data_IF_259724349705
#
_entry.id   IF_259724349705
#
_cell.length_a   1.000
_cell.length_b   1.000
_cell.length_c   1.000
_cell.angle_alpha   90.00
_cell.angle_beta   90.00
_cell.angle_gamma   90.00
#
_symmetry.space_group_name_H-M   'P 1'
#
loop_
_entity.id
_entity.type
_entity.pdbx_description
1 polymer ?
#
# COMPACT_ATOMS: atom_id res chain seq x y z
N UNK A 1 44.72 23.76 20.65
CA UNK A 1 43.86 24.58 21.02
C UNK A 1 42.77 24.37 19.50
N UNK A 2 43.84 24.51 18.35
CA UNK A 2 42.99 24.63 17.21
C UNK A 2 42.66 23.17 16.34
N UNK A 3 43.65 21.90 16.46
CA UNK A 3 43.45 20.80 15.72
C UNK A 3 42.54 20.65 16.99
N UNK A 4 41.68 20.53 18.08
CA UNK A 4 40.87 20.38 18.78
C UNK A 4 39.41 20.74 18.41
N UNK A 5 39.52 22.14 17.85
CA UNK A 5 38.10 22.58 16.92
C UNK A 5 38.06 22.25 15.83
N UNK A 6 39.04 21.99 14.75
CA UNK A 6 39.17 21.24 13.76
C UNK A 6 38.32 19.98 14.28
N UNK A 7 38.98 19.26 14.55
CA UNK A 7 38.22 17.76 15.36
C UNK A 7 36.55 17.78 15.27
N UNK A 8 36.27 18.74 15.93
CA UNK A 8 34.96 19.60 16.70
C UNK A 8 34.31 19.35 15.49
N UNK A 9 34.79 20.20 14.48
CA UNK A 9 33.93 20.66 13.29
C UNK A 9 33.89 19.85 12.16
N UNK A 10 34.69 18.58 12.15
CA UNK A 10 35.25 17.74 11.03
C UNK A 10 33.94 16.21 11.68
N UNK A 11 33.74 16.25 12.86
CA UNK A 11 32.70 15.26 13.82
C UNK A 11 31.20 15.57 13.24
N UNK A 12 30.90 17.28 13.75
CA UNK A 12 29.42 18.20 13.36
C UNK A 12 29.34 18.09 11.62
N UNK A 13 30.27 17.77 10.69
CA UNK A 13 30.14 17.69 9.58
C UNK A 13 29.49 16.31 8.69
N UNK A 14 30.27 15.73 9.43
CA UNK A 14 30.14 13.96 8.80
C UNK A 14 29.39 13.27 9.76
N UNK A 15 28.56 13.35 10.94
CA UNK A 15 27.74 12.87 11.64
C UNK A 15 26.58 13.46 11.30
N UNK A 16 25.74 14.18 10.10
CA UNK A 16 24.84 14.37 9.08
C UNK A 16 24.70 13.12 9.20
N UNK A 17 23.60 12.69 9.82
CA UNK A 17 23.22 11.42 9.55
C UNK A 17 21.83 11.52 8.72
N UNK A 18 21.86 11.35 7.45
CA UNK A 18 20.58 11.12 6.72
C UNK A 18 19.78 10.49 7.36
N UNK A 19 18.55 10.64 7.87
CA UNK A 19 17.48 9.76 7.95
C UNK A 19 16.50 9.39 6.80
N UNK A 20 16.73 8.64 6.19
CA UNK A 20 15.93 8.19 5.35
C UNK A 20 14.44 7.62 5.61
N UNK A 21 13.86 8.29 5.31
CA UNK A 21 12.25 8.15 4.88
C UNK A 21 11.56 6.92 4.49
N UNK A 22 11.74 6.02 5.18
CA UNK A 22 11.33 4.67 5.09
C UNK A 22 9.65 4.62 5.39
N UNK A 23 9.30 3.99 4.30
CA UNK A 23 7.84 3.42 4.42
C UNK A 23 7.39 3.07 5.67
N UNK A 24 6.54 3.86 6.56
CA UNK A 24 6.23 3.41 7.84
C UNK A 24 5.02 2.24 7.54
N UNK A 25 5.44 0.82 8.04
CA UNK A 25 4.44 -0.63 7.49
C UNK A 25 4.48 -0.87 9.42
N UNK A 26 2.99 -0.87 9.40
CA UNK A 26 2.57 -1.58 10.82
C UNK A 26 2.53 -2.64 10.30
N UNK A 27 3.25 -3.74 10.98
CA UNK A 27 3.96 -4.97 10.84
C UNK A 27 2.53 -5.65 11.82
N UNK A 28 1.96 -6.95 11.56
CA UNK A 28 0.68 -7.56 12.23
C UNK A 28 1.14 -7.87 13.63
N UNK A 29 0.79 -7.77 14.60
CA UNK A 29 1.12 -8.78 16.10
C UNK A 29 2.09 -9.91 16.05
N UNK A 30 2.60 -11.10 16.36
CA UNK A 30 2.63 -11.80 16.35
C UNK A 30 2.02 -12.89 16.76
N UNK A 31 1.30 -13.62 16.01
CA UNK A 31 0.48 -14.69 16.68
C UNK A 31 1.04 -16.54 16.52
N UNK A 32 1.16 -16.61 17.64
CA UNK A 32 2.05 -18.09 17.97
C UNK A 32 1.48 -19.73 17.01
N UNK A 33 -0.48 -19.22 16.77
CA UNK A 33 -0.83 -20.32 15.82
C UNK A 33 -1.89 -19.04 15.28
N UNK A 34 -1.39 -18.82 13.62
CA UNK A 34 -2.06 -18.35 12.47
C UNK A 34 -3.29 -19.37 12.04
N UNK A 35 -4.37 -18.19 12.71
CA UNK A 35 -5.79 -18.27 11.72
C UNK A 35 -5.65 -19.48 10.90
N UNK A 36 -6.43 -20.73 10.70
CA UNK A 36 -6.44 -21.03 9.29
C UNK A 36 -6.72 -20.37 8.20
N UNK A 37 -6.10 -20.74 7.13
CA UNK A 37 -6.15 -19.71 5.81
C UNK A 37 -7.39 -19.44 5.30
N UNK A 38 -8.23 -18.49 6.01
CA UNK A 38 -9.94 -18.20 5.13
C UNK A 38 -9.45 -18.26 3.67
N UNK A 39 -10.14 -19.36 3.18
CA UNK A 39 -10.26 -19.28 1.62
C UNK A 39 -10.86 -17.61 0.88
N UNK A 40 -9.60 -17.07 0.67
CA UNK A 40 -9.93 -15.73 0.45
C UNK A 40 -10.62 -15.83 -0.92
N UNK A 41 -11.23 -15.51 -1.50
CA UNK A 41 -11.75 -15.53 -2.92
C UNK A 41 -10.83 -14.70 -3.87
N UNK A 42 -10.61 -14.76 -4.67
CA UNK A 42 -9.99 -14.51 -5.64
C UNK A 42 -10.33 -13.35 -6.58
N UNK A 43 -11.35 -13.34 -6.76
CA UNK A 43 -12.01 -12.18 -6.95
C UNK A 43 -11.87 -10.93 -6.26
N UNK A 44 -11.99 -10.91 -4.72
CA UNK A 44 -11.52 -10.17 -4.10
C UNK A 44 -10.26 -9.64 -3.53
N UNK A 45 -9.31 -9.64 -4.62
CA UNK A 45 -7.84 -9.73 -4.41
C UNK A 45 -7.74 -9.11 -5.67
N UNK A 46 -6.70 -7.45 -5.28
CA UNK A 46 -6.35 -6.94 -6.35
C UNK A 46 -4.66 -7.41 -6.59
N UNK A 47 -4.23 -7.74 -7.56
CA UNK A 47 -2.69 -8.25 -7.72
C UNK A 47 -1.82 -7.65 -8.73
N UNK A 48 -0.74 -6.77 -7.84
CA UNK A 48 0.18 -5.50 -8.72
C UNK A 48 1.52 -6.48 -8.55
N UNK A 49 1.97 -7.17 -10.00
CA UNK A 49 3.05 -8.16 -9.95
C UNK A 49 3.69 -7.02 -10.44
N UNK A 50 5.28 -6.86 -10.26
CA UNK A 50 6.56 -6.41 -10.61
C UNK A 50 7.27 -7.43 -10.85
N UNK A 51 7.90 -7.64 -11.92
CA UNK A 51 9.07 -8.39 -12.59
C UNK A 51 10.16 -7.96 -12.39
N UNK A 52 11.25 -8.81 -12.60
CA UNK A 52 12.82 -8.29 -12.63
C UNK A 52 13.13 -7.45 -13.70
N UNK A 53 12.56 -6.91 -14.40
CA UNK A 53 12.55 -5.74 -15.54
C UNK A 53 11.72 -4.98 -15.40
N UNK A 54 10.98 -4.37 -13.94
CA UNK A 54 10.09 -3.50 -13.26
C UNK A 54 9.14 -3.35 -14.75
N UNK A 55 8.47 -4.67 -15.31
CA UNK A 55 7.28 -4.49 -16.04
C UNK A 55 5.90 -4.71 -15.00
N UNK A 56 4.84 -4.52 -15.14
CA UNK A 56 3.93 -4.56 -13.73
C UNK A 56 2.30 -4.81 -15.23
N UNK A 57 2.28 -6.50 -14.04
CA UNK A 57 0.87 -6.89 -14.76
C UNK A 57 -0.62 -6.03 -13.16
N UNK A 58 -1.24 -5.76 -13.44
CA UNK A 58 -2.18 -5.37 -12.60
C UNK A 58 -3.19 -6.57 -13.25
N UNK A 59 -3.61 -7.28 -12.16
CA UNK A 59 -4.70 -8.14 -12.50
C UNK A 59 -4.09 -9.22 -13.42
N UNK A 60 -3.10 -9.80 -13.83
CA UNK A 60 -2.52 -10.29 -15.05
C UNK A 60 -2.50 -9.74 -16.61
N UNK A 61 -2.88 -8.37 -16.56
CA UNK A 61 -2.81 -7.73 -17.58
C UNK A 61 -1.53 -6.04 -17.35
N UNK A 62 -0.74 -6.58 -18.78
CA UNK A 62 -0.11 -5.25 -18.86
C UNK A 62 -0.18 -4.12 -18.40
N UNK A 63 0.52 -3.45 -17.57
CA UNK A 63 0.78 -2.08 -17.53
C UNK A 63 1.40 -1.02 -17.53
N UNK A 64 1.36 -0.55 -18.48
CA UNK A 64 2.39 0.21 -18.81
C UNK A 64 3.04 1.79 -18.24
N UNK A 65 1.71 2.55 -17.46
CA UNK A 65 2.15 3.21 -16.67
C UNK A 65 1.65 3.23 -15.49
N UNK A 66 1.92 2.91 -14.64
CA UNK A 66 1.98 3.15 -12.99
C UNK A 66 1.12 4.17 -12.66
N UNK A 67 0.86 5.65 -12.88
CA UNK A 67 -0.41 6.55 -12.73
C UNK A 67 -1.48 5.57 -12.84
N UNK A 68 -1.56 5.19 -13.54
CA UNK A 68 -3.40 4.50 -13.55
C UNK A 68 -3.47 3.57 -12.86
N UNK A 69 -2.83 2.72 -11.57
CA UNK A 69 -2.84 1.93 -10.53
C UNK A 69 -3.90 2.57 -9.88
N UNK A 70 -3.74 3.60 -9.34
CA UNK A 70 -4.61 4.50 -8.29
C UNK A 70 -6.06 4.32 -8.73
N UNK A 71 -6.78 4.72 -10.22
CA UNK A 71 -7.94 4.95 -10.80
C UNK A 71 -8.51 3.46 -10.36
N UNK A 72 -7.62 2.24 -11.10
CA UNK A 72 -8.10 0.88 -10.80
C UNK A 72 -8.30 0.43 -9.86
N UNK A 73 -7.42 0.66 -8.61
CA UNK A 73 -7.78 0.12 -7.72
C UNK A 73 -9.10 0.87 -7.11
N UNK A 74 -8.73 2.50 -7.10
CA UNK A 74 -10.48 2.33 -6.64
C UNK A 74 -11.83 1.60 -7.75
N UNK A 75 -12.03 1.76 -8.98
CA UNK A 75 -12.78 1.16 -9.27
C UNK A 75 -12.52 -0.30 -8.63
N UNK A 76 -11.87 -1.11 -8.50
CA UNK A 76 -11.97 -2.19 -8.00
C UNK A 76 -12.08 -2.50 -6.28
N UNK A 77 -12.08 -1.46 -5.54
CA UNK A 77 -12.57 -1.30 -4.21
C UNK A 77 -13.91 -1.07 -3.83
N UNK A 78 -14.33 -0.09 -4.95
CA UNK A 78 -15.58 0.47 -5.03
C UNK A 78 -16.82 -0.19 -5.60
N UNK A 79 -16.38 -0.93 -5.83
CA UNK A 79 -17.26 -2.25 -7.32
C UNK A 79 -18.46 -2.51 -6.49
N UNK A 80 -18.78 -2.78 -5.26
CA UNK A 80 -19.35 -3.09 -4.90
C UNK A 80 -20.29 -4.29 -4.87
N UNK A 81 -19.48 -5.80 -5.81
CA UNK A 81 -20.56 -6.58 -6.62
C UNK A 81 -21.00 -6.20 -7.78
N UNK A 82 -20.94 -5.05 -8.34
CA UNK A 82 -21.59 -4.55 -9.83
C UNK A 82 -20.76 -5.83 -10.80
N UNK A 83 -19.56 -5.65 -10.52
CA UNK A 83 -18.98 -6.81 -11.65
C UNK A 83 -18.42 -8.43 -10.87
N UNK A 84 -18.50 -9.35 -11.61
CA UNK A 84 -18.15 -10.10 -10.86
C UNK A 84 -17.03 -10.80 -11.12
N UNK A 85 -15.82 -10.04 -11.87
CA UNK A 85 -14.27 -9.71 -11.17
C UNK A 85 -13.87 -8.87 -10.77
N UNK A 86 -14.54 -8.24 -10.01
CA UNK A 86 -14.12 -7.01 -9.13
C UNK A 86 -14.90 -7.66 -7.50
N UNK A 87 -14.26 -6.69 -6.42
CA UNK A 87 -14.35 -6.69 -5.22
C UNK A 87 -15.66 -6.78 -5.18
N UNK A 88 -16.19 -7.51 -3.80
CA UNK A 88 -17.57 -8.01 -3.43
C UNK A 88 -18.13 -6.64 -2.63
N UNK A 89 -17.09 -6.19 -1.94
CA UNK A 89 -17.39 -4.72 -1.02
C UNK A 89 -15.71 -4.32 -0.79
N UNK A 90 -16.36 -3.03 -0.46
CA UNK A 90 -14.40 -2.39 -0.24
C UNK A 90 -14.00 -2.89 0.99
N UNK A 91 -14.72 -3.59 1.97
CA UNK A 91 -14.46 -3.67 3.14
C UNK A 91 -13.66 -5.71 3.10
N UNK A 92 -13.62 -6.31 2.09
CA UNK A 92 -13.20 -7.43 1.37
C UNK A 92 -11.92 -7.09 0.44
N UNK A 93 -11.97 -5.85 -0.04
CA UNK A 93 -11.06 -5.68 -1.28
C UNK A 93 -9.45 -5.82 -0.50
N UNK A 94 -9.12 -6.36 -1.21
CA UNK A 94 -7.24 -6.83 -0.85
C UNK A 94 -6.24 -6.82 -1.86
N UNK A 95 -5.38 -5.68 -1.54
CA UNK A 95 -4.37 -4.99 -2.84
C UNK A 95 -3.44 -6.22 -1.81
N UNK A 96 -2.74 -6.95 -3.40
CA UNK A 96 -1.86 -7.82 -3.10
C UNK A 96 -0.36 -7.27 -3.74
N UNK A 97 0.72 -6.98 -3.68
CA UNK A 97 1.44 -6.74 -4.35
C UNK A 97 2.99 -7.71 -4.56
N UNK A 98 3.18 -7.97 -5.51
CA UNK A 98 4.48 -9.19 -5.73
C UNK A 98 5.37 -8.63 -6.61
N UNK A 99 6.16 -8.69 -5.58
CA UNK A 99 7.78 -8.74 -6.07
C UNK A 99 8.75 -9.78 -6.33
N UNK A 100 9.09 -9.48 -7.46
CA UNK A 100 10.09 -10.59 -8.49
C UNK A 100 11.57 -10.38 -7.76
N UNK A 101 12.66 -11.07 -7.65
CA UNK A 101 13.32 -10.70 -7.19
C UNK A 101 14.29 -9.98 -8.82
N UNK A 102 15.00 -8.77 -8.36
CA UNK A 102 15.33 -7.93 -9.48
C UNK A 102 14.83 -6.85 -9.41
N UNK A 103 13.35 -6.92 -9.00
CA UNK A 103 12.61 -5.61 -8.94
C UNK A 103 13.20 -4.21 -7.83
N UNK A 104 13.48 -3.34 -8.89
CA UNK A 104 14.12 -1.75 -8.07
C UNK A 104 13.08 -1.10 -7.31
N UNK A 105 13.66 -0.92 -6.28
CA UNK A 105 12.72 0.34 -5.37
C UNK A 105 12.43 1.19 -5.37
N UNK A 106 12.53 1.60 -6.38
CA UNK A 106 12.10 2.83 -6.88
C UNK A 106 10.47 2.33 -7.58
N UNK A 107 10.72 1.32 -8.63
CA UNK A 107 9.12 0.69 -8.74
C UNK A 107 8.22 0.43 -8.02
N UNK A 108 8.59 -0.21 -7.10
CA UNK A 108 7.72 -0.94 -5.91
C UNK A 108 7.18 0.49 -5.31
N UNK A 109 7.84 1.67 -4.88
CA UNK A 109 7.49 2.26 -4.26
C UNK A 109 6.49 3.66 -5.11
N UNK A 110 6.86 3.21 -6.04
CA UNK A 110 5.78 4.39 -7.06
C UNK A 110 4.57 2.99 -7.21
N UNK A 111 4.49 2.14 -7.48
CA UNK A 111 3.44 1.09 -6.73
C UNK A 111 2.77 1.59 -5.71
N UNK A 112 3.24 1.29 -4.84
CA UNK A 112 2.79 1.30 -2.88
C UNK A 112 2.50 2.72 -3.20
N UNK A 113 3.00 3.42 -3.58
CA UNK A 113 2.41 5.14 -3.69
C UNK A 113 1.13 5.46 -3.99
N UNK A 114 1.07 4.91 -5.28
CA UNK A 114 -0.37 5.10 -6.28
C UNK A 114 -1.41 4.31 -5.66
N UNK A 115 -1.36 3.44 -4.44
CA UNK A 115 -2.44 2.27 -4.02
C UNK A 115 -2.38 2.96 -2.66
N UNK A 116 -1.49 3.80 -1.98
CA UNK A 116 -1.90 4.23 -0.95
C UNK A 116 -2.60 5.89 -1.37
N UNK A 117 -1.68 6.29 -2.43
CA UNK A 117 -3.25 7.60 -2.70
C UNK A 117 -4.20 6.97 -3.24
N UNK A 118 -4.79 5.96 -3.56
CA UNK A 118 -6.24 5.39 -4.00
C UNK A 118 -7.02 5.30 -2.73
N UNK A 119 -6.55 4.68 -1.79
CA UNK A 119 -7.34 4.95 -0.04
C UNK A 119 -7.24 6.47 0.19
N UNK A 120 -6.69 6.84 -0.12
CA UNK A 120 -6.64 8.38 0.66
C UNK A 120 -7.65 9.16 -0.30
N UNK A 121 -7.70 8.82 -0.81
CA UNK A 121 -8.66 9.31 -2.27
C UNK A 121 -10.31 8.43 -1.77
N UNK A 122 -10.21 7.68 -1.42
CA UNK A 122 -11.22 7.19 -0.96
C UNK A 122 -12.22 7.84 0.25
N UNK A 123 -11.07 7.83 1.42
CA UNK A 123 -11.03 8.30 2.48
C UNK A 123 -11.62 9.58 2.65
N UNK A 124 -11.04 10.84 2.05
CA UNK A 124 -11.50 12.42 1.27
C UNK A 124 -12.65 12.04 1.13
N UNK A 125 -13.04 11.40 -0.06
CA UNK A 125 -14.18 11.40 -0.77
C UNK A 125 -15.53 10.75 0.42
N UNK A 126 -15.61 9.84 1.33
CA UNK A 126 -16.01 9.49 1.92
C UNK A 126 -16.42 10.52 3.34
N UNK A 127 -15.35 11.11 3.55
CA UNK A 127 -15.01 12.09 4.64
C UNK A 127 -15.90 13.26 4.31
N UNK A 128 -15.83 13.62 2.78
CA UNK A 128 -16.77 14.59 2.70
C UNK A 128 -18.22 14.68 2.28
N UNK A 129 -18.71 13.06 1.83
CA UNK A 129 -20.22 12.30 2.17
C UNK A 129 -20.80 12.68 3.06
N UNK A 130 -20.29 12.00 4.23
CA UNK A 130 -20.55 11.68 5.46
C UNK A 130 -20.35 12.62 6.53
N UNK A 131 -19.19 13.83 6.27
CA UNK A 131 -19.18 14.85 7.60
C UNK A 131 -18.93 15.86 7.23
N UNK A 132 -19.13 16.24 5.49
CA UNK A 132 -18.84 17.57 5.22
C UNK A 132 -17.06 18.70 5.16
N UNK A 133 -16.45 17.51 6.07
CA UNK A 133 -15.35 18.19 6.29
C UNK A 133 -13.91 17.03 5.91
N UNK A 134 -13.05 17.57 5.15
CA UNK A 134 -11.65 17.49 4.52
C UNK A 134 -11.58 15.56 6.00
N UNK A 135 -10.68 14.83 5.30
CA UNK A 135 -10.48 13.99 6.29
C UNK A 135 -8.96 14.07 7.72
N UNK A 136 -8.58 14.93 6.86
CA UNK A 136 -7.43 15.60 8.24
C UNK A 136 -8.41 16.57 8.87
N UNK A 137 -9.29 16.86 8.84
CA UNK A 137 -9.73 17.57 9.75
C UNK A 137 -10.61 16.84 10.51
N UNK A 138 -10.94 15.42 10.73
CA UNK A 138 -11.65 14.83 11.14
C UNK A 138 -11.57 14.30 12.54
N UNK A 139 -12.32 14.04 13.76
CA UNK A 139 -11.75 13.35 14.67
C UNK A 139 -11.10 11.83 14.99
N UNK A 140 -10.47 11.20 15.83
CA UNK A 140 -10.01 10.09 15.88
C UNK A 140 -11.21 9.03 15.63
N UNK A 141 -12.20 8.77 16.32
CA UNK A 141 -13.07 8.30 16.45
C UNK A 141 -14.16 8.26 14.55
N UNK A 142 -13.84 9.73 13.95
CA UNK A 142 -14.82 9.81 12.67
C UNK A 142 -13.39 8.95 11.71
N UNK A 143 -12.36 9.39 12.14
CA UNK A 143 -11.06 8.59 11.07
C UNK A 143 -12.08 7.19 10.99
N UNK A 144 -11.43 6.36 12.18
CA UNK A 144 -11.43 4.71 12.33
C UNK A 144 -12.57 4.69 11.57
N UNK A 145 -14.11 5.32 11.72
CA UNK A 145 -15.20 4.67 11.33
C UNK A 145 -14.82 4.92 9.33
N UNK A 146 -14.10 5.82 8.85
CA UNK A 146 -14.05 6.02 7.63
C UNK A 146 -12.91 4.74 6.77
N UNK A 147 -11.87 4.60 7.72
CA UNK A 147 -11.12 3.10 7.76
C UNK A 147 -11.99 1.65 8.11
N UNK A 148 -12.47 2.38 8.63
CA UNK A 148 -14.00 0.54 8.63
C UNK A 148 -14.67 0.25 7.64
N UNK A 149 -15.08 1.89 6.63
CA UNK A 149 -15.64 1.24 5.70
C UNK A 149 -14.71 0.92 4.17
N UNK A 150 -13.78 1.53 4.42
CA UNK A 150 -12.68 1.61 3.69
C UNK A 150 -11.09 1.10 4.33
N UNK A 151 -10.91 -0.01 4.66
CA UNK A 151 -9.71 -0.57 5.55
C UNK A 151 -8.48 -1.24 4.22
N UNK A 152 -7.09 -0.43 4.49
CA UNK A 152 -6.10 -0.45 4.12
C UNK A 152 -5.98 -2.11 3.85
N UNK A 153 -6.42 -2.67 3.30
CA UNK A 153 -5.45 -4.19 3.64
C UNK A 153 -4.34 -4.10 2.26
N UNK A 154 -3.41 -4.28 2.42
CA UNK A 154 -2.25 -4.62 1.36
C UNK A 154 -1.14 -5.63 2.14
N UNK A 155 -1.34 -6.58 1.11
CA UNK A 155 -0.07 -7.69 1.67
C UNK A 155 0.96 -7.96 0.37
N UNK A 156 1.60 -8.08 1.07
CA UNK A 156 3.20 -8.37 0.15
C UNK A 156 3.25 -10.11 -0.01
N UNK A 157 2.87 -10.61 -1.11
CA UNK A 157 2.89 -11.89 -0.83
C UNK A 157 4.56 -12.28 -1.83
N UNK A 158 5.08 -13.15 -0.96
CA UNK A 158 6.19 -13.81 -2.19
C UNK A 158 5.79 -14.21 -3.17
N UNK A 159 6.29 -14.51 -4.45
CA UNK A 159 5.76 -15.06 -5.35
C UNK A 159 5.02 -16.95 -5.57
N UNK A 160 5.95 -17.52 -4.37
CA UNK A 160 5.67 -19.13 -4.65
C UNK A 160 4.64 -19.30 -3.90
N UNK A 161 3.84 -18.28 -3.22
CA UNK A 161 2.47 -18.66 -2.59
C UNK A 161 1.66 -18.62 -3.59
N UNK A 162 1.20 -18.04 -4.78
CA UNK A 162 0.14 -18.08 -5.69
C UNK A 162 0.22 -19.22 -6.29
N UNK A 163 1.33 -19.81 -7.10
CA UNK A 163 1.50 -21.09 -7.72
C UNK A 163 1.10 -22.24 -7.64
N UNK A 164 0.76 -22.54 -6.15
CA UNK A 164 0.45 -23.75 -5.99
C UNK A 164 -0.78 -23.91 -5.63
N UNK A 165 -1.84 -23.53 -6.26
CA UNK A 165 -3.31 -24.01 -6.58
C UNK A 165 -3.85 -23.96 -8.23
#
# INVERSE_FOLDING_TARGET
>A
ADIAFLLLIFFLVTTTIQTDSGLSVLLPPYVEEPPPPEKKNKRNVFSVQINGNNDLLVRGQKCFDVLTIKDKAITFITNRGADPNSSDSPQKAIISILNDNGTSYETYVAVYNQLKAAYNTLWEDESMSKYGRSYKDLSKEERKNVRKEFPMIISEAEPSDLLKS
#
